data_IF_653104800419
#
_entry.id   IF_653104800419
#
_cell.length_a   1.000
_cell.length_b   1.000
_cell.length_c   1.000
_cell.angle_alpha   90.00
_cell.angle_beta   90.00
_cell.angle_gamma   90.00
#
_symmetry.space_group_name_H-M   'P 1'
#
loop_
_entity.id
_entity.type
_entity.pdbx_description
1 polymer ?
#
# COMPACT_ATOMS: atom_id res chain seq x y z
N UNK A 1 36.60 -55.91 -11.96
CA UNK A 1 37.17 -56.92 -12.40
C UNK A 1 37.02 -57.51 -10.93
N UNK A 2 36.30 -58.58 -10.29
CA UNK A 2 36.42 -59.31 -9.15
C UNK A 2 37.54 -60.32 -9.68
N UNK A 3 39.07 -60.58 -8.70
CA UNK A 3 39.61 -61.39 -8.57
C UNK A 3 39.41 -62.88 -8.30
N UNK A 4 38.50 -63.39 -8.57
CA UNK A 4 38.18 -65.09 -8.19
C UNK A 4 39.59 -65.74 -8.45
N UNK A 5 39.95 -65.73 -6.88
CA UNK A 5 41.09 -66.75 -6.27
C UNK A 5 39.88 -67.73 -6.08
N UNK A 6 40.34 -69.01 -6.75
CA UNK A 6 39.98 -70.63 -6.86
C UNK A 6 40.79 -70.77 -5.64
N UNK A 7 40.29 -71.21 -4.34
CA UNK A 7 40.53 -71.84 -3.29
C UNK A 7 40.39 -73.37 -3.91
N UNK A 8 40.93 -74.12 -3.83
CA UNK A 8 40.93 -75.91 -3.68
C UNK A 8 40.97 -75.58 -2.00
N UNK A 9 39.40 -76.29 -2.16
CA UNK A 9 39.05 -76.37 -0.68
C UNK A 9 38.37 -78.14 -0.52
N UNK A 10 38.93 -79.09 0.08
CA UNK A 10 38.00 -80.59 -0.07
C UNK A 10 39.25 -81.62 -0.44
N UNK A 11 40.53 -81.19 -0.29
CA UNK A 11 41.87 -82.20 -0.94
C UNK A 11 41.94 -83.53 0.32
N UNK A 12 41.59 -83.51 1.70
CA UNK A 12 42.26 -84.06 2.62
C UNK A 12 40.83 -84.34 3.19
N UNK A 13 39.64 -83.89 3.39
CA UNK A 13 38.33 -84.29 4.21
C UNK A 13 37.37 -84.86 3.85
N UNK A 14 36.94 -84.71 2.08
CA UNK A 14 36.16 -85.13 1.39
C UNK A 14 34.71 -84.19 1.57
N UNK A 15 34.92 -82.70 2.58
CA UNK A 15 33.52 -82.26 2.90
C UNK A 15 33.86 -81.04 1.69
N UNK A 16 32.98 -80.83 0.77
CA UNK A 16 32.79 -79.75 -0.05
C UNK A 16 32.00 -78.55 1.10
N UNK A 17 33.67 -78.15 1.64
CA UNK A 17 33.48 -76.52 2.61
C UNK A 17 32.64 -75.46 1.90
N UNK A 18 32.80 -75.22 0.45
CA UNK A 18 32.40 -74.40 -0.52
C UNK A 18 30.93 -74.16 -0.72
N UNK A 19 30.57 -75.44 -0.72
CA UNK A 19 29.34 -75.67 -0.65
C UNK A 19 28.21 -74.98 0.42
N UNK A 20 28.99 -75.18 1.72
CA UNK A 20 28.21 -75.57 3.19
C UNK A 20 28.24 -74.05 2.89
N UNK A 21 29.48 -73.10 3.23
CA UNK A 21 30.30 -71.47 3.02
C UNK A 21 28.63 -71.06 2.42
N UNK A 22 28.61 -71.12 0.76
CA UNK A 22 27.64 -70.53 -0.06
C UNK A 22 26.50 -70.77 0.74
N UNK A 23 25.60 -71.90 1.13
CA UNK A 23 24.71 -72.13 1.59
C UNK A 23 24.27 -71.42 3.15
N UNK A 24 25.07 -71.32 3.75
CA UNK A 24 25.17 -70.21 5.13
C UNK A 24 25.02 -68.74 4.40
N UNK A 25 25.91 -68.12 3.56
CA UNK A 25 25.66 -67.31 2.95
C UNK A 25 24.32 -66.77 2.19
N UNK A 26 23.98 -67.83 1.47
CA UNK A 26 22.83 -67.57 1.22
C UNK A 26 21.51 -67.58 1.97
N UNK A 27 21.37 -68.41 2.97
CA UNK A 27 20.31 -68.36 4.19
C UNK A 27 20.60 -66.94 4.89
N UNK A 28 21.92 -66.91 5.34
CA UNK A 28 22.30 -65.06 5.77
C UNK A 28 21.71 -64.09 4.94
N UNK A 29 21.89 -64.40 3.29
CA UNK A 29 21.23 -63.30 2.30
C UNK A 29 19.35 -63.53 2.33
N UNK A 30 18.86 -64.12 2.52
CA UNK A 30 17.75 -64.08 2.47
C UNK A 30 16.60 -63.63 3.40
N UNK A 31 17.57 -63.87 4.70
CA UNK A 31 17.15 -62.99 6.26
C UNK A 31 17.69 -61.57 6.00
N UNK A 32 18.66 -60.90 5.41
CA UNK A 32 18.50 -59.96 5.14
C UNK A 32 17.76 -59.31 4.17
N UNK A 33 17.25 -59.96 2.70
CA UNK A 33 16.06 -59.34 1.73
C UNK A 33 15.19 -59.30 2.73
N UNK A 34 14.54 -60.39 3.35
CA UNK A 34 13.42 -60.25 4.11
C UNK A 34 13.29 -59.55 4.94
N UNK A 35 14.06 -58.98 5.95
CA UNK A 35 14.73 -57.28 6.64
C UNK A 35 14.36 -56.42 5.41
N UNK A 36 14.98 -56.38 4.43
CA UNK A 36 15.03 -55.14 3.32
C UNK A 36 13.19 -55.03 2.53
N UNK A 37 12.56 -56.69 2.46
CA UNK A 37 11.35 -56.00 2.40
C UNK A 37 10.23 -56.15 3.39
N UNK A 38 11.00 -56.43 5.11
CA UNK A 38 9.91 -55.52 6.13
C UNK A 38 10.32 -53.85 5.99
N UNK A 39 11.15 -53.84 5.83
CA UNK A 39 11.14 -52.44 5.73
C UNK A 39 10.53 -51.16 4.92
N UNK A 40 10.96 -52.03 3.38
CA UNK A 40 10.36 -51.25 2.77
C UNK A 40 9.09 -51.34 2.53
N UNK A 41 8.22 -52.57 2.72
CA UNK A 41 6.74 -52.24 3.76
C UNK A 41 6.35 -51.47 4.26
N UNK A 42 7.15 -51.53 5.79
CA UNK A 42 7.08 -50.21 6.92
C UNK A 42 7.28 -48.52 6.02
N UNK A 43 8.03 -48.76 4.91
CA UNK A 43 8.27 -46.98 4.25
C UNK A 43 6.74 -47.00 3.99
N UNK A 44 5.92 -47.70 2.55
CA UNK A 44 5.04 -47.80 2.20
C UNK A 44 4.00 -47.37 3.02
N UNK A 45 3.84 -48.08 4.08
CA UNK A 45 2.56 -48.04 4.80
C UNK A 45 2.72 -46.52 5.67
N UNK A 46 4.45 -46.03 6.00
CA UNK A 46 4.18 -44.32 6.31
C UNK A 46 4.10 -43.85 5.77
N UNK A 47 4.30 -43.85 4.13
CA UNK A 47 4.05 -42.80 2.95
C UNK A 47 2.65 -42.60 2.99
N UNK A 48 1.91 -44.00 2.53
CA UNK A 48 0.70 -44.16 2.52
C UNK A 48 -0.25 -43.13 3.62
N UNK A 49 0.11 -43.34 4.69
CA UNK A 49 -0.27 -42.95 6.06
C UNK A 49 0.33 -41.24 6.12
N UNK A 50 1.02 -40.72 5.46
CA UNK A 50 1.17 -39.49 5.42
C UNK A 50 0.51 -38.72 4.35
N UNK A 51 0.45 -39.04 3.04
CA UNK A 51 -0.12 -39.10 2.20
C UNK A 51 -1.55 -38.95 2.55
N UNK A 52 -2.13 -39.55 3.09
CA UNK A 52 -3.41 -39.80 4.01
C UNK A 52 -4.06 -38.79 4.76
N UNK A 53 -3.13 -38.19 5.45
CA UNK A 53 -3.05 -37.06 6.68
C UNK A 53 -3.11 -36.37 5.98
N UNK A 54 -2.21 -35.81 4.90
CA UNK A 54 -1.64 -34.59 4.25
C UNK A 54 -3.19 -34.24 3.04
N UNK A 55 -3.84 -35.44 2.53
CA UNK A 55 -5.31 -35.04 2.12
C UNK A 55 -6.25 -35.04 3.05
N UNK A 56 -6.43 -35.34 4.71
CA UNK A 56 -7.38 -35.25 5.33
C UNK A 56 -7.16 -33.34 6.05
N UNK A 57 -5.99 -33.30 6.27
CA UNK A 57 -5.46 -31.58 6.30
C UNK A 57 -6.52 -30.75 5.50
N UNK A 58 -5.54 -31.04 4.43
CA UNK A 58 -6.29 -30.51 2.87
C UNK A 58 -7.84 -30.10 2.78
N UNK A 59 -8.63 -31.06 3.09
CA UNK A 59 -9.60 -31.05 3.62
C UNK A 59 -10.61 -30.16 3.95
N UNK A 60 -9.48 -30.39 5.65
CA UNK A 60 -10.15 -29.66 6.79
C UNK A 60 -9.87 -28.53 6.89
N UNK A 61 -8.76 -28.27 6.02
CA UNK A 61 -8.42 -26.44 6.11
C UNK A 61 -8.90 -25.75 5.11
N UNK A 62 -8.89 -26.20 3.46
CA UNK A 62 -9.81 -25.82 1.98
C UNK A 62 -10.78 -25.90 2.47
N UNK A 63 -12.07 -26.77 3.21
CA UNK A 63 -13.53 -26.63 3.30
C UNK A 63 -14.07 -26.78 4.07
N UNK A 64 -13.64 -27.38 5.05
CA UNK A 64 -14.61 -27.89 6.41
C UNK A 64 -14.46 -26.90 7.34
N UNK A 65 -13.31 -26.35 7.24
CA UNK A 65 -13.13 -24.70 8.49
C UNK A 65 -14.18 -23.57 7.36
N UNK A 66 -14.49 -23.71 6.38
CA UNK A 66 -14.88 -22.11 5.93
C UNK A 66 -16.37 -22.58 6.18
N UNK A 67 -17.18 -24.12 5.15
CA UNK A 67 -18.13 -24.50 4.90
C UNK A 67 -19.37 -25.06 6.52
N UNK A 68 -18.64 -24.92 7.28
CA UNK A 68 -19.03 -25.39 8.61
C UNK A 68 -19.60 -24.00 9.42
N UNK A 69 -19.68 -22.56 8.77
CA UNK A 69 -20.01 -21.36 9.30
C UNK A 69 -21.21 -21.20 8.29
N UNK A 70 -22.30 -20.70 8.86
CA UNK A 70 -23.03 -19.96 8.31
C UNK A 70 -23.02 -18.87 6.96
N UNK A 71 -21.87 -18.37 7.14
CA UNK A 71 -21.70 -17.13 6.68
C UNK A 71 -21.03 -17.61 4.89
N UNK A 72 -20.38 -18.76 5.57
CA UNK A 72 -20.26 -19.32 3.68
C UNK A 72 -21.23 -19.68 2.83
N UNK A 73 -22.53 -19.42 3.62
CA UNK A 73 -23.75 -19.84 2.93
C UNK A 73 -24.68 -18.30 2.32
N UNK A 74 -24.16 -17.18 3.04
CA UNK A 74 -25.16 -16.17 3.03
C UNK A 74 -23.74 -15.23 2.08
N UNK A 75 -22.73 -15.51 1.42
CA UNK A 75 -22.49 -14.69 0.44
C UNK A 75 -23.32 -13.89 -0.37
N UNK A 76 -23.10 -12.68 -0.37
CA UNK A 76 -23.42 -11.60 -1.32
C UNK A 76 -22.71 -11.13 -2.23
N UNK A 77 -22.91 -10.70 -3.89
CA UNK A 77 -22.39 -10.56 -4.66
C UNK A 77 -23.07 -8.94 -5.27
N UNK A 78 -22.46 -7.64 -5.77
CA UNK A 78 -22.94 -6.61 -6.38
C UNK A 78 -22.31 -6.70 -7.55
N UNK A 79 -23.46 -5.99 -7.78
CA UNK A 79 -23.05 -5.81 -9.80
C UNK A 79 -23.16 -3.82 -10.19
N UNK A 80 -22.19 -3.36 -10.67
CA UNK A 80 -22.53 -1.97 -11.03
C UNK A 80 -22.45 -1.86 -12.45
N UNK A 81 -23.28 -1.23 -12.97
CA UNK A 81 -23.78 -0.76 -13.95
C UNK A 81 -22.43 -0.09 -15.20
N UNK A 82 -21.75 0.84 -14.31
CA UNK A 82 -20.83 1.56 -14.82
C UNK A 82 -19.14 1.05 -13.17
N UNK A 83 -18.55 0.13 -13.87
CA UNK A 83 -17.21 -0.32 -13.42
C UNK A 83 -16.15 0.73 -13.50
N UNK A 84 -16.61 1.24 -14.21
CA UNK A 84 -15.23 2.93 -14.29
C UNK A 84 -15.56 3.76 -13.24
N UNK A 85 -16.97 3.97 -12.80
CA UNK A 85 -17.41 5.67 -11.96
C UNK A 85 -17.29 4.88 -10.80
N UNK A 86 -17.81 3.35 -10.41
CA UNK A 86 -17.61 3.48 -9.27
C UNK A 86 -17.16 1.78 -9.24
N UNK A 87 -16.37 1.11 -7.96
CA UNK A 87 -16.25 -0.17 -7.60
C UNK A 87 -17.07 -0.34 -5.77
N UNK A 88 -17.28 -1.57 -5.85
CA UNK A 88 -18.50 -1.91 -5.00
C UNK A 88 -17.99 -3.49 -4.32
N UNK A 89 -17.39 -3.33 -3.03
CA UNK A 89 -17.78 -4.17 -2.29
C UNK A 89 -18.98 -4.95 -1.33
N UNK A 90 -18.79 -6.07 -0.95
CA UNK A 90 -20.26 -6.48 -0.44
C UNK A 90 -19.70 -7.24 0.49
N UNK A 91 -20.66 -6.18 2.07
CA UNK A 91 -20.15 -7.17 3.04
C UNK A 91 -21.29 -8.40 3.33
N UNK A 92 -20.74 -9.24 4.49
CA UNK A 92 -22.04 -9.89 4.45
C UNK A 92 -23.30 -9.53 5.24
N UNK A 93 -23.59 -8.18 5.92
CA UNK A 93 -24.60 -7.73 6.02
C UNK A 93 -25.13 -6.88 5.04
N UNK A 94 -24.58 -7.08 3.88
CA UNK A 94 -25.39 -5.99 2.85
C UNK A 94 -27.26 -6.55 2.27
N UNK A 95 -28.26 -5.42 2.10
CA UNK A 95 -29.15 -6.02 1.63
C UNK A 95 -29.36 -6.41 0.18
N UNK A 96 -29.82 -7.21 0.04
CA UNK A 96 -30.48 -7.63 -1.52
C UNK A 96 -31.43 -6.47 -1.97
N UNK A 97 -30.91 -6.24 -3.05
CA UNK A 97 -31.81 -4.64 -3.91
C UNK A 97 -31.14 -3.98 -4.70
N UNK A 98 -31.87 -3.12 -5.59
CA UNK A 98 -31.01 -2.77 -6.68
C UNK A 98 -30.93 -0.93 -5.81
N UNK A 99 -30.10 -0.33 -5.96
CA UNK A 99 -29.81 1.39 -5.97
C UNK A 99 -29.35 1.88 -6.68
N UNK A 100 -29.81 2.83 -6.54
CA UNK A 100 -28.96 4.05 -7.67
C UNK A 100 -27.65 5.29 -7.37
N UNK A 101 -26.70 4.96 -7.16
CA UNK A 101 -25.91 5.75 -6.72
C UNK A 101 -25.82 7.08 -8.29
N UNK A 102 -25.50 7.96 -7.65
CA UNK A 102 -25.01 9.08 -8.32
C UNK A 102 -23.61 10.15 -7.18
N UNK A 103 -22.47 10.22 -8.22
CA UNK A 103 -21.37 10.17 -7.45
C UNK A 103 -21.37 12.22 -8.06
N UNK A 104 -21.82 12.95 -7.13
CA UNK A 104 -21.61 14.36 -7.54
C UNK A 104 -20.16 15.28 -7.71
N UNK A 105 -19.20 14.63 -6.60
CA UNK A 105 -17.87 14.85 -6.01
C UNK A 105 -16.83 14.08 -5.66
N UNK A 106 -15.64 13.67 -6.26
CA UNK A 106 -14.40 13.20 -5.67
C UNK A 106 -13.68 14.09 -4.49
N UNK A 107 -13.44 13.29 -3.48
CA UNK A 107 -12.42 14.39 -2.59
C UNK A 107 -10.99 14.08 -3.35
N UNK A 108 -10.64 15.49 -3.13
CA UNK A 108 -9.19 15.83 -3.54
C UNK A 108 -8.46 16.44 -2.12
N UNK A 109 -6.74 15.92 -2.63
CA UNK A 109 -6.57 16.33 -1.43
C UNK A 109 -6.11 17.80 -1.87
N UNK A 110 -5.51 19.00 -0.80
CA UNK A 110 -4.66 20.14 -0.95
C UNK A 110 -3.68 20.12 -1.75
N UNK A 111 -3.30 21.11 -3.00
CA UNK A 111 -2.43 21.65 -3.00
C UNK A 111 -2.01 22.55 -3.50
N UNK A 112 -0.54 23.21 -3.05
CA UNK A 112 0.03 23.99 -3.85
C UNK A 112 1.20 24.52 -4.51
N UNK A 113 1.57 24.56 -5.74
CA UNK A 113 2.30 25.16 -6.64
C UNK A 113 2.92 26.56 -6.21
N UNK A 114 4.08 26.93 -5.42
CA UNK A 114 4.12 28.28 -5.62
C UNK A 114 4.87 28.86 -6.43
N UNK A 115 4.93 30.21 -6.36
CA UNK A 115 5.00 31.39 -7.16
C UNK A 115 6.66 31.11 -7.50
N UNK A 116 7.32 31.73 -8.23
CA UNK A 116 8.71 31.96 -8.45
C UNK A 116 9.29 32.33 -7.54
N UNK A 117 10.25 31.94 -6.83
CA UNK A 117 11.29 32.92 -5.43
C UNK A 117 12.05 34.14 -6.64
N UNK A 118 11.94 34.90 -5.31
CA UNK A 118 12.85 35.74 -6.12
C UNK A 118 14.47 36.19 -4.94
N UNK A 119 15.13 36.39 -5.58
CA UNK A 119 16.44 36.91 -5.12
C UNK A 119 16.83 38.21 -4.63
N UNK A 120 17.17 38.63 -4.14
CA UNK A 120 18.10 39.98 -3.55
C UNK A 120 19.41 40.38 -4.96
N UNK A 121 19.84 39.25 -5.20
CA UNK A 121 20.83 39.83 -6.16
C UNK A 121 20.79 38.77 -7.17
N UNK A 122 20.30 39.28 -8.43
CA UNK A 122 20.14 38.71 -9.79
C UNK A 122 21.04 37.63 -10.37
N UNK A 123 22.45 38.11 -10.00
CA UNK A 123 23.72 37.62 -10.76
C UNK A 123 24.83 37.23 -9.38
N UNK A 124 24.99 35.91 -9.93
CA UNK A 124 26.41 35.46 -9.92
C UNK A 124 27.69 36.27 -9.58
N UNK A 125 28.82 35.91 -9.05
CA UNK A 125 30.19 36.57 -9.16
C UNK A 125 30.59 36.26 -10.74
N UNK A 126 30.06 35.20 -11.65
CA UNK A 126 30.31 34.62 -13.19
C UNK A 126 29.10 35.83 -13.89
N UNK A 127 28.19 36.62 -13.41
CA UNK A 127 27.36 37.22 -14.03
C UNK A 127 26.26 36.37 -14.52
N UNK A 128 25.68 35.10 -14.23
CA UNK A 128 24.91 34.12 -14.15
C UNK A 128 23.70 34.50 -13.01
N UNK A 129 22.53 34.13 -13.59
CA UNK A 129 21.41 33.92 -12.44
C UNK A 129 21.31 32.91 -11.54
N UNK A 130 21.69 33.66 -10.46
CA UNK A 130 21.89 32.70 -9.46
C UNK A 130 20.50 31.73 -8.93
N UNK A 131 21.30 30.49 -8.53
CA UNK A 131 19.89 29.51 -8.44
C UNK A 131 19.94 29.27 -6.52
N UNK A 132 18.69 29.13 -6.02
CA UNK A 132 18.88 29.69 -4.92
C UNK A 132 18.17 27.33 -4.97
N UNK A 133 19.04 27.36 -3.69
CA UNK A 133 19.07 25.73 -3.32
C UNK A 133 18.23 25.74 -1.48
N UNK A 134 18.69 24.66 -1.26
CA UNK A 134 17.68 24.41 0.37
C UNK A 134 18.83 25.09 1.51
N UNK A 135 20.18 25.54 1.39
CA UNK A 135 20.81 25.94 2.51
C UNK A 135 20.64 27.73 2.13
N UNK A 136 19.55 28.37 1.17
CA UNK A 136 20.15 29.35 0.68
C UNK A 136 19.58 30.18 1.83
N UNK A 137 19.63 31.30 2.36
CA UNK A 137 19.60 31.93 3.73
C UNK A 137 17.87 32.71 3.42
N UNK A 138 16.89 33.13 4.02
CA UNK A 138 15.68 33.98 3.59
C UNK A 138 16.46 35.43 3.80
N UNK A 139 17.34 35.52 4.64
CA UNK A 139 17.58 37.23 4.41
C UNK A 139 18.48 37.34 3.21
N UNK A 140 18.63 36.57 2.04
CA UNK A 140 19.15 36.86 1.02
C UNK A 140 18.02 36.62 -0.24
N UNK A 141 16.92 36.72 -0.28
CA UNK A 141 15.36 36.59 -0.89
C UNK A 141 14.90 38.57 -0.59
N UNK A 142 14.77 38.48 -1.91
CA UNK A 142 13.64 40.18 -2.18
C UNK A 142 12.45 39.74 -2.26
N UNK A 143 11.79 40.83 -1.60
CA UNK A 143 10.68 41.28 -1.38
C UNK A 143 9.74 41.04 -3.00
N UNK A 144 10.52 42.11 -4.17
CA UNK A 144 10.04 42.24 -5.29
C UNK A 144 10.94 41.77 -6.30
N UNK A 145 11.28 42.19 -7.64
CA UNK A 145 11.67 41.75 -8.87
C UNK A 145 12.87 42.56 -8.69
N UNK A 146 12.46 43.77 -8.23
CA UNK A 146 13.96 44.87 -8.36
C UNK A 146 15.30 45.08 -7.35
N UNK A 147 15.10 43.49 -6.34
CA UNK A 147 16.21 43.06 -5.23
C UNK A 147 15.84 44.43 -4.01
N UNK A 148 14.96 44.29 -3.32
CA UNK A 148 14.47 44.64 -2.18
C UNK A 148 14.57 43.98 -1.17
N UNK A 149 15.52 44.63 -0.23
CA UNK A 149 15.74 43.36 0.88
C UNK A 149 14.75 43.05 2.05
N UNK A 150 14.38 41.64 2.15
CA UNK A 150 14.02 41.39 3.12
C UNK A 150 14.60 42.03 4.84
N UNK A 151 13.74 42.58 5.73
CA UNK A 151 14.06 43.27 6.78
C UNK A 151 13.58 42.30 7.94
N UNK A 152 14.40 41.55 8.29
CA UNK A 152 14.58 40.17 9.39
C UNK A 152 15.08 40.51 10.57
N UNK A 153 15.09 42.18 10.44
CA UNK A 153 15.68 42.32 12.28
C UNK A 153 15.40 42.37 13.66
N UNK A 154 14.22 42.05 13.45
CA UNK A 154 12.99 41.98 14.37
C UNK A 154 12.59 40.49 14.33
N UNK A 155 12.92 39.80 13.44
CA UNK A 155 12.02 38.08 13.68
C UNK A 155 10.83 38.70 13.00
N UNK A 156 10.20 37.62 12.52
CA UNK A 156 8.87 37.11 12.52
C UNK A 156 8.18 35.75 12.43
N UNK A 157 7.29 35.49 12.52
CA UNK A 157 6.15 33.70 12.87
C UNK A 157 5.59 33.91 11.39
N UNK A 158 5.80 32.44 11.34
CA UNK A 158 5.06 31.93 10.02
C UNK A 158 4.24 31.19 10.40
N UNK A 159 2.81 31.04 10.68
CA UNK A 159 1.80 29.79 11.15
C UNK A 159 1.76 28.80 9.83
N UNK A 160 2.08 27.51 10.02
CA UNK A 160 1.73 26.62 9.04
C UNK A 160 0.33 25.53 9.91
N UNK A 161 -0.26 25.45 8.82
CA UNK A 161 -2.12 24.74 9.76
C UNK A 161 -1.90 23.58 8.81
N UNK A 162 -2.41 22.53 9.26
CA UNK A 162 -2.70 21.49 8.49
C UNK A 162 -3.44 20.61 9.05
N UNK A 163 -4.90 20.43 8.41
CA UNK A 163 -5.82 19.71 9.79
C UNK A 163 -5.52 20.39 11.55
N UNK A 164 -6.05 19.45 12.17
CA UNK A 164 -5.51 19.29 13.10
C UNK A 164 -4.03 20.62 14.24
N UNK A 165 -2.88 19.73 13.00
CA UNK A 165 -1.64 20.32 13.32
C UNK A 165 -1.25 21.65 12.97
N UNK A 166 -0.93 22.85 13.96
CA UNK A 166 -0.78 23.79 14.02
C UNK A 166 0.83 23.91 14.39
N UNK A 167 2.07 24.21 13.57
CA UNK A 167 3.40 24.49 13.60
C UNK A 167 3.80 26.01 13.50
N UNK A 168 4.92 26.63 14.50
CA UNK A 168 5.05 27.54 13.87
C UNK A 168 6.35 27.68 13.75
N UNK A 169 6.86 28.85 12.66
CA UNK A 169 8.21 28.57 12.14
C UNK A 169 8.92 29.86 12.29
N UNK A 170 9.84 30.18 13.68
CA UNK A 170 10.23 31.67 13.98
C UNK A 170 11.45 31.71 12.56
N UNK A 171 11.26 33.14 12.20
CA UNK A 171 11.74 33.61 11.00
C UNK A 171 12.90 34.53 11.87
N UNK A 172 14.42 34.33 11.92
CA UNK A 172 15.59 35.08 11.39
C UNK A 172 15.81 35.08 10.13
N UNK A 173 17.02 35.83 10.34
CA UNK A 173 18.10 36.21 9.24
C UNK A 173 19.27 35.07 8.74
N UNK A 174 18.89 33.80 9.62
CA UNK A 174 19.73 33.31 9.56
C UNK A 174 18.92 31.53 9.13
N UNK A 175 17.53 31.69 9.23
CA UNK A 175 16.70 30.93 8.69
C UNK A 175 17.07 30.37 7.13
N UNK A 176 16.99 29.03 6.93
CA UNK A 176 17.32 28.93 5.24
C UNK A 176 15.69 28.15 4.78
N UNK A 177 15.78 27.71 3.02
CA UNK A 177 14.76 27.86 2.46
C UNK A 177 14.43 25.59 3.56
N UNK A 178 15.90 25.08 3.86
CA UNK A 178 15.42 23.73 4.30
C UNK A 178 14.82 23.72 5.92
N UNK A 179 15.09 24.84 6.55
CA UNK A 179 14.03 25.13 7.66
C UNK A 179 12.69 25.08 7.23
N UNK A 180 12.49 26.12 6.49
CA UNK A 180 10.85 26.03 5.86
C UNK A 180 10.42 24.51 5.44
N UNK A 181 11.08 24.05 4.95
CA UNK A 181 10.55 22.58 4.48
C UNK A 181 10.53 21.47 5.59
N UNK A 182 11.31 21.72 6.51
CA UNK A 182 11.38 20.77 7.64
C UNK A 182 10.50 21.33 8.16
N UNK A 183 9.76 22.22 8.51
CA UNK A 183 8.67 22.57 9.38
C UNK A 183 7.32 22.71 8.92
N UNK A 184 7.02 22.61 7.46
CA UNK A 184 6.33 22.34 6.46
C UNK A 184 5.93 20.60 6.37
N UNK A 185 6.93 19.64 6.69
CA UNK A 185 6.64 18.38 7.27
C UNK A 185 6.37 18.10 8.38
N UNK A 186 6.82 18.32 9.49
CA UNK A 186 6.77 18.57 10.59
C UNK A 186 5.24 18.63 10.93
N UNK A 187 4.38 20.16 9.98
CA UNK A 187 3.24 19.85 10.11
C UNK A 187 2.18 19.28 9.13
N UNK A 188 2.81 18.01 9.01
CA UNK A 188 2.15 16.90 8.16
C UNK A 188 2.11 16.66 7.01
N UNK A 189 2.46 18.05 6.30
CA UNK A 189 2.77 18.41 4.66
C UNK A 189 3.70 17.24 3.86
N UNK A 190 3.61 17.46 2.64
CA UNK A 190 4.72 17.11 1.42
C UNK A 190 5.04 17.84 1.12
N UNK A 191 6.28 18.36 1.41
CA UNK A 191 7.03 19.34 0.65
C UNK A 191 8.12 19.74 0.27
N UNK A 192 8.31 19.85 -1.05
CA UNK A 192 9.93 19.97 -1.61
C UNK A 192 9.82 21.49 -2.57
N UNK A 193 11.30 21.70 -2.67
CA UNK A 193 11.80 23.07 -3.27
C UNK A 193 12.59 22.39 -4.45
N UNK A 194 12.12 23.03 -5.84
CA UNK A 194 12.36 22.56 -6.86
C UNK A 194 13.26 23.91 -7.18
N UNK A 195 14.88 23.18 -7.08
CA UNK A 195 15.93 24.12 -7.60
C UNK A 195 15.75 24.75 -9.24
N UNK A 196 15.54 23.88 -9.86
CA UNK A 196 15.35 24.52 -11.94
C UNK A 196 14.59 25.27 -11.90
N UNK A 197 13.15 25.30 -11.24
CA UNK A 197 11.97 25.92 -11.45
C UNK A 197 12.13 27.12 -10.59
N UNK A 198 12.65 26.72 -9.20
CA UNK A 198 12.86 28.25 -8.23
C UNK A 198 11.70 27.96 -7.46
N UNK A 199 11.07 26.67 -7.23
CA UNK A 199 9.05 26.76 -6.74
C UNK A 199 9.12 25.97 -5.45
N UNK A 200 8.05 26.28 -4.47
CA UNK A 200 7.93 24.97 -3.38
C UNK A 200 6.50 24.30 -4.35
N UNK A 201 6.52 23.09 -4.16
CA UNK A 201 5.59 22.10 -4.11
C UNK A 201 5.39 21.81 -2.55
N UNK A 202 3.63 21.54 -2.15
CA UNK A 202 3.06 21.72 -0.77
C UNK A 202 2.22 20.63 -1.13
N UNK A 203 1.77 19.78 -0.31
CA UNK A 203 0.26 18.98 -0.84
C UNK A 203 0.10 18.37 0.67
N UNK A 204 -1.19 18.09 1.04
CA UNK A 204 -1.28 17.72 2.27
C UNK A 204 -1.45 16.07 2.10
N UNK A 205 -1.16 15.68 2.96
CA UNK A 205 -1.09 13.91 3.17
C UNK A 205 -2.47 13.00 2.48
N UNK A 206 -3.46 13.58 2.85
CA UNK A 206 -4.59 12.72 2.72
C UNK A 206 -5.72 14.39 2.63
N UNK A 207 -6.95 13.71 1.38
CA UNK A 207 -8.01 14.03 1.02
C UNK A 207 -9.08 14.82 2.04
N UNK A 208 -9.83 15.61 1.33
CA UNK A 208 -10.97 15.77 2.30
C UNK A 208 -10.83 17.61 2.97
N UNK A 209 -11.93 18.13 3.31
CA UNK A 209 -11.74 19.51 4.03
C UNK A 209 -11.34 20.17 4.93
N UNK A 210 -11.55 18.67 6.11
CA UNK A 210 -10.72 18.94 7.31
C UNK A 210 -9.17 18.73 7.31
N UNK A 211 -8.67 18.06 6.12
CA UNK A 211 -7.28 18.00 5.69
C UNK A 211 -6.89 19.21 4.77
N UNK A 212 -7.38 20.50 4.80
CA UNK A 212 -6.75 20.87 3.94
C UNK A 212 -5.58 22.19 4.65
N UNK A 213 -4.55 22.86 4.29
CA UNK A 213 -3.65 23.53 4.76
C UNK A 213 -3.72 24.94 4.07
N UNK A 214 -3.22 25.94 5.38
CA UNK A 214 -2.68 26.83 5.33
C UNK A 214 -1.59 27.87 5.55
N UNK A 215 -1.21 28.27 4.83
CA UNK A 215 0.67 28.97 5.60
C UNK A 215 0.26 30.70 5.78
N UNK A 216 0.24 31.28 7.10
CA UNK A 216 -0.07 32.49 7.18
C UNK A 216 1.20 33.20 7.84
N UNK A 217 1.38 34.28 7.65
CA UNK A 217 2.48 35.07 8.98
C UNK A 217 1.25 36.21 9.97
N UNK A 218 2.17 36.47 10.64
CA UNK A 218 1.57 37.10 12.12
C UNK A 218 1.71 38.62 11.58
N UNK A 219 2.46 39.05 10.98
CA UNK A 219 2.88 40.16 10.74
C UNK A 219 3.01 40.40 9.10
N UNK A 220 3.30 42.18 8.80
CA UNK A 220 3.50 42.62 7.65
C UNK A 220 5.04 42.19 7.02
N UNK A 221 6.13 41.96 8.10
CA UNK A 221 7.21 41.23 7.47
C UNK A 221 7.01 39.99 7.26
N UNK A 222 6.70 39.34 8.07
CA UNK A 222 5.98 37.77 7.50
C UNK A 222 5.36 37.75 6.14
N UNK A 223 4.09 38.36 5.70
CA UNK A 223 3.99 38.72 4.61
C UNK A 223 5.11 38.59 3.30
N UNK A 224 5.99 39.62 4.03
CA UNK A 224 6.88 39.65 3.08
C UNK A 224 8.04 38.16 2.23
N UNK A 225 8.35 37.40 3.79
CA UNK A 225 8.99 36.24 3.43
C UNK A 225 7.62 35.65 3.02
N UNK A 226 6.52 35.45 2.94
CA UNK A 226 5.45 34.80 1.82
C UNK A 226 5.77 34.97 0.72
N UNK A 227 6.06 36.33 0.70
CA UNK A 227 6.39 37.11 -1.07
C UNK A 227 7.36 36.38 -1.60
N UNK A 228 8.15 36.77 -0.84
CA UNK A 228 9.89 36.20 -1.61
C UNK A 228 10.13 34.65 -1.46
N UNK A 229 9.07 34.09 -1.07
CA UNK A 229 9.28 32.17 -1.04
C UNK A 229 8.20 31.82 -1.84
N UNK A 230 7.37 33.19 -2.48
CA UNK A 230 6.04 33.03 -3.80
C UNK A 230 4.96 31.82 -2.62
N UNK A 231 5.18 31.92 -1.72
CA UNK A 231 3.72 31.23 -0.99
C UNK A 231 2.56 31.94 -0.43
N UNK A 232 2.54 33.07 -1.09
CA UNK A 232 1.77 34.04 -0.60
C UNK A 232 0.62 34.28 -1.54
N UNK A 233 -0.76 34.21 -1.30
CA UNK A 233 -2.41 34.05 -2.45
C UNK A 233 -2.14 34.49 -3.48
N UNK A 234 -1.22 35.77 -3.66
CA UNK A 234 -1.25 35.97 -5.20
C UNK A 234 -0.30 35.46 -6.18
N UNK A 235 0.55 34.68 -5.67
CA UNK A 235 1.81 34.13 -6.35
C UNK A 235 1.73 32.66 -6.45
N UNK A 236 1.15 32.22 -5.44
CA UNK A 236 1.08 30.56 -5.27
C UNK A 236 -0.65 30.17 -6.38
N UNK A 237 -0.55 29.33 -6.39
CA UNK A 237 -1.41 28.23 -7.29
C UNK A 237 -2.18 27.02 -6.10
N UNK A 238 -3.43 28.02 -5.49
CA UNK A 238 -3.42 26.87 -4.36
C UNK A 238 -5.07 25.98 -4.70
N UNK A 239 -4.69 24.93 -4.54
CA UNK A 239 -6.34 24.01 -5.04
C UNK A 239 -6.55 23.25 -3.40
N UNK A 240 -7.66 23.74 -3.25
CA UNK A 240 -8.53 23.35 -1.62
C UNK A 240 -8.85 22.19 -1.59
N UNK A 241 -8.32 21.41 -0.56
CA UNK A 241 -9.13 20.36 -0.05
C UNK A 241 -10.35 19.80 -0.48
N UNK A 242 -11.30 18.90 -0.74
CA UNK A 242 -12.55 19.02 -0.69
C UNK A 242 -13.10 17.05 -0.57
N UNK A 243 -14.10 17.43 -0.01
CA UNK A 243 -14.82 16.05 0.63
C UNK A 243 -15.54 15.34 -0.94
N UNK A 244 -15.15 14.14 -0.70
CA UNK A 244 -16.26 12.91 -1.93
C UNK A 244 -17.90 13.32 -0.93
N UNK A 245 -18.72 13.38 -2.42
CA UNK A 245 -20.33 13.41 -2.16
C UNK A 245 -20.83 12.61 -3.25
N UNK A 246 -21.18 11.59 -2.86
CA UNK A 246 -22.89 10.51 -3.38
C UNK A 246 -23.65 10.69 -2.99
N UNK A 247 -25.16 10.68 -3.76
CA UNK A 247 -26.25 10.03 -3.42
C UNK A 247 -26.52 8.80 -3.60
N UNK A 248 -27.05 8.01 -2.69
CA UNK A 248 -27.41 6.66 -2.86
C UNK A 248 -29.22 6.80 -2.26
N UNK A 249 -29.86 6.33 -3.37
CA UNK A 249 -31.21 6.45 -3.24
C UNK A 249 -31.73 7.89 -2.85
N UNK A 250 -31.31 8.97 -3.17
CA UNK A 250 -31.84 9.83 -2.93
C UNK A 250 -31.13 10.64 -1.63
N UNK A 251 -30.62 9.89 -1.36
CA UNK A 251 -29.94 10.64 0.30
C UNK A 251 -28.55 10.63 0.24
N UNK A 252 -27.98 11.98 0.22
CA UNK A 252 -26.65 12.38 0.17
C UNK A 252 -25.38 12.00 1.70
N UNK A 253 -24.29 11.48 1.02
CA UNK A 253 -23.06 10.75 1.82
C UNK A 253 -21.80 11.88 1.50
N UNK A 254 -21.60 12.10 2.34
CA UNK A 254 -19.91 13.15 2.38
C UNK A 254 -19.14 12.23 3.07
N UNK A 255 -17.81 12.34 2.72
CA UNK A 255 -16.62 11.69 3.44
C UNK A 255 -15.22 12.16 2.71
N UNK A 256 -14.61 12.26 3.88
CA UNK A 256 -12.97 13.21 3.32
C UNK A 256 -12.70 12.20 2.63
N UNK A 257 -12.63 10.52 2.25
CA UNK A 257 -12.05 9.99 1.01
C UNK A 257 -13.27 9.04 -0.20
N UNK A 258 -12.57 8.76 -1.14
CA UNK A 258 -13.20 8.64 -2.01
C UNK A 258 -14.02 7.07 -2.08
N UNK A 259 -14.03 6.45 -0.17
CA UNK A 259 -14.35 5.52 0.33
C UNK A 259 -15.40 5.69 0.97
N UNK A 260 -16.85 5.39 1.03
CA UNK A 260 -18.09 4.94 1.40
C UNK A 260 -18.33 3.85 1.84
N UNK A 261 -18.54 3.38 3.45
CA UNK A 261 -19.26 2.07 4.06
C UNK A 261 -20.94 2.83 4.53
N UNK A 262 -21.57 2.06 3.63
CA UNK A 262 -23.26 2.31 3.73
C UNK A 262 -23.74 0.93 3.52
N UNK A 263 -24.85 0.72 4.62
CA UNK A 263 -25.35 -0.46 4.92
C UNK A 263 -24.90 -1.79 4.36
N UNK A 264 -23.50 -1.94 4.72
CA UNK A 264 -23.10 -3.26 4.30
C UNK A 264 -22.37 -3.50 2.83
N UNK A 265 -22.69 -2.17 2.30
CA UNK A 265 -21.61 -2.19 1.11
C UNK A 265 -20.30 -0.82 1.37
N UNK A 266 -19.34 -1.39 0.91
CA UNK A 266 -17.66 -0.43 0.48
C UNK A 266 -18.05 0.23 -0.81
N UNK A 267 -17.99 1.65 -1.02
CA UNK A 267 -18.55 1.89 -2.29
C UNK A 267 -17.16 2.70 -2.67
N UNK A 268 -16.63 2.36 -3.68
CA UNK A 268 -15.23 3.80 -3.93
C UNK A 268 -16.17 4.81 -5.30
N UNK A 269 -15.64 5.76 -4.69
CA UNK A 269 -16.13 6.61 -6.08
C UNK A 269 -14.66 6.81 -6.71
N UNK A 270 -14.84 6.06 -8.14
CA UNK A 270 -13.88 6.86 -8.99
C UNK A 270 -13.82 8.13 -9.86
N UNK A 271 -15.31 8.12 -10.65
CA UNK A 271 -15.25 9.19 -11.53
C UNK A 271 -16.60 9.69 -10.96
N UNK A 272 -17.11 11.26 -11.17
CA UNK A 272 -17.87 12.08 -10.89
C UNK A 272 -19.18 11.46 -12.56
N UNK A 273 -20.56 11.74 -12.00
CA UNK A 273 -21.74 10.48 -12.60
C UNK A 273 -22.29 11.89 -13.18
N UNK A 274 -22.68 11.76 -14.40
CA UNK A 274 -23.85 12.93 -14.78
C UNK A 274 -25.37 12.06 -14.72
N UNK A 275 -25.09 10.76 -14.14
CA UNK A 275 -26.44 9.97 -14.46
C UNK A 275 -26.16 9.08 -13.48
N UNK A 276 -27.56 8.31 -12.53
CA UNK A 276 -27.43 7.51 -12.16
C UNK A 276 -26.50 6.00 -12.46
N UNK A 277 -26.11 5.46 -11.25
CA UNK A 277 -25.34 3.95 -11.52
C UNK A 277 -26.30 3.38 -11.00
N UNK A 278 -26.83 2.39 -11.10
CA UNK A 278 -27.61 1.14 -10.45
C UNK A 278 -26.23 0.01 -9.82
N UNK A 279 -26.66 0.00 -8.71
CA UNK A 279 -25.86 -1.14 -7.88
C UNK A 279 -26.76 -2.34 -7.93
N UNK A 280 -26.80 -3.42 -8.04
CA UNK A 280 -27.52 -4.73 -7.44
C UNK A 280 -26.82 -5.27 -6.73
N UNK A 281 -27.40 -6.01 -5.42
CA UNK A 281 -26.59 -6.58 -4.64
C UNK A 281 -27.93 -7.70 -4.74
N UNK A 282 -27.11 -8.93 -4.65
CA UNK A 282 -28.04 -10.43 -4.77
C UNK A 282 -27.23 -11.82 -3.82
N UNK A 283 -27.56 -12.76 -3.65
CA UNK A 283 -26.90 -13.78 -3.21
C UNK A 283 -26.08 -14.47 -3.66
N UNK A 284 -25.00 -14.65 -3.28
CA UNK A 284 -23.98 -15.30 -4.73
C UNK A 284 -23.95 -16.76 -4.47
N UNK A 285 -25.47 -16.90 -5.60
CA UNK A 285 -25.87 -18.50 -5.67
C UNK A 285 -24.66 -18.79 -6.47
N UNK A 286 -23.76 -19.01 -7.86
CA UNK A 286 -22.58 -18.46 -8.32
C UNK A 286 -21.52 -19.33 -7.52
N UNK A 287 -21.41 -18.21 -6.49
CA UNK A 287 -19.85 -18.66 -5.76
C UNK A 287 -19.94 -19.65 -4.59
N UNK A 288 -21.29 -20.06 -4.24
CA UNK A 288 -21.82 -20.99 -3.24
C UNK A 288 -22.11 -22.14 -3.94
N UNK A 289 -22.24 -22.01 -5.42
CA UNK A 289 -22.32 -23.70 -6.20
C UNK A 289 -20.84 -24.31 -6.46
N UNK A 290 -20.30 -23.24 -6.80
CA UNK A 290 -18.58 -23.26 -7.16
C UNK A 290 -18.14 -23.78 -5.85
N UNK A 291 -18.51 -23.24 -4.70
CA UNK A 291 -17.34 -23.81 -3.42
C UNK A 291 -18.42 -25.23 -3.22
N UNK A 292 -19.33 -25.48 -3.10
CA UNK A 292 -20.10 -26.63 -2.89
C UNK A 292 -18.99 -28.05 -3.53
N UNK A 293 -19.17 -27.63 -5.37
CA UNK A 293 -18.72 -28.26 -6.54
C UNK A 293 -17.27 -28.26 -6.52
N UNK A 294 -16.39 -27.41 -5.80
CA UNK A 294 -14.98 -27.91 -5.25
C UNK A 294 -14.73 -28.78 -4.67
N UNK A 295 -15.60 -28.82 -3.59
CA UNK A 295 -15.59 -29.84 -2.16
C UNK A 295 -15.89 -31.37 -2.77
N UNK A 296 -16.72 -31.01 -3.88
CA UNK A 296 -17.29 -32.63 -4.28
C UNK A 296 -16.21 -33.31 -5.41
N UNK A 297 -14.96 -32.22 -5.66
CA UNK A 297 -14.00 -33.12 -6.93
C UNK A 297 -13.13 -33.18 -5.70
#
# INVERSE_FOLDING_TARGET
>A
MASSTMRLSGLISGMDTESIIQQLVSAKQTKVDDAKKAQTKLEWKTTAWKDLNTKLKNLQSKYVNNMRFTSAYMKKTTSVSDSTAASVITGENAMNGVQNLKITQLAKTAYMTGGKTSLRTKTDADGDDFKLNALTKLSDLSVDNKGTALNLSTGTTLNIKSGDTNVELEITADTTISNVLTKLKEAGLNANFDETQQRFYISAKDSGEGNDFSITASDETGNNVLKSLGLDSASANKIDAQNAKITLNGTEYESNTNVFSINGLTITAMKETAENVVVTTKDDVDGIYDMIKSFLK
#
